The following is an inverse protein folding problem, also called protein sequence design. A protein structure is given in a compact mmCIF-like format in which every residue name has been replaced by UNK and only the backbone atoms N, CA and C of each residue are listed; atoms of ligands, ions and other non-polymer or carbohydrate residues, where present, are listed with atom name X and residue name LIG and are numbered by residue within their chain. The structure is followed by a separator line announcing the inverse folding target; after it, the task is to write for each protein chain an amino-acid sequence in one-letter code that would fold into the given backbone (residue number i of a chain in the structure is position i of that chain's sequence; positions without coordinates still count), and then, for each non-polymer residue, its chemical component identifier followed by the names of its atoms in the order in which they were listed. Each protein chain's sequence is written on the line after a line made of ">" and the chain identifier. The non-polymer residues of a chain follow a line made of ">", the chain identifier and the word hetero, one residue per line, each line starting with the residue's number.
data_IF_702389460960
#
_entry.id   IF_702389460960
#
_cell.length_a   1.000
_cell.length_b   1.000
_cell.length_c   1.000
_cell.angle_alpha   90.00
_cell.angle_beta   90.00
_cell.angle_gamma   90.00
#
_symmetry.space_group_name_H-M   'P 1'
#
loop_
_entity.id
_entity.type
_entity.pdbx_description
1 polymer ?
#
# COMPACT_ATOMS: atom_id res chain seq x y z
N UNK A 1 -19.12 -37.34 10.64
CA UNK A 1 -18.77 -36.33 11.68
C UNK A 1 -18.29 -34.87 10.68
N UNK A 2 -18.76 -34.36 9.84
CA UNK A 2 -18.56 -33.36 9.23
C UNK A 2 -17.95 -32.25 10.21
N UNK A 3 -16.95 -31.13 10.20
CA UNK A 3 -16.77 -30.59 11.00
C UNK A 3 -17.80 -29.02 10.32
N UNK A 4 -18.48 -28.76 11.50
CA UNK A 4 -19.43 -27.36 11.34
C UNK A 4 -18.36 -26.10 10.74
N UNK A 5 -18.50 -25.70 9.76
CA UNK A 5 -17.30 -24.57 9.38
C UNK A 5 -17.44 -23.69 10.60
N UNK A 6 -15.86 -23.42 10.57
CA UNK A 6 -15.41 -22.27 11.46
C UNK A 6 -16.01 -21.25 11.38
N UNK A 7 -16.50 -20.18 12.14
CA UNK A 7 -17.29 -18.88 12.29
C UNK A 7 -15.95 -18.11 11.57
N UNK A 8 -16.45 -17.74 10.38
CA UNK A 8 -15.69 -16.79 9.45
C UNK A 8 -15.02 -15.25 9.87
N UNK A 9 -14.24 -14.72 10.64
CA UNK A 9 -14.40 -13.80 11.81
C UNK A 9 -14.79 -12.54 10.40
N UNK A 10 -15.40 -11.17 11.64
CA UNK A 10 -15.70 -10.33 10.99
C UNK A 10 -15.20 -9.73 9.61
N UNK A 11 -13.72 -9.32 9.70
CA UNK A 11 -13.05 -8.94 9.23
C UNK A 11 -13.13 -9.75 7.77
N UNK A 12 -13.07 -11.18 7.31
CA UNK A 12 -13.23 -11.59 6.55
C UNK A 12 -14.55 -11.07 5.74
N UNK A 13 -15.84 -11.05 6.50
CA UNK A 13 -17.17 -10.81 5.62
C UNK A 13 -16.86 -9.12 5.09
N UNK A 14 -15.96 -8.67 6.47
CA UNK A 14 -15.73 -6.95 5.80
C UNK A 14 -15.34 -6.68 4.29
N UNK A 15 -14.24 -7.53 4.12
CA UNK A 15 -12.83 -7.65 3.56
C UNK A 15 -13.59 -8.13 2.06
N UNK A 16 -14.50 -8.82 1.70
CA UNK A 16 -14.97 -9.41 0.95
C UNK A 16 -15.83 -8.51 -0.22
N UNK A 17 -16.21 -6.98 0.11
CA UNK A 17 -16.73 -5.88 -0.48
C UNK A 17 -15.58 -5.14 -0.91
N UNK A 18 -14.48 -5.02 -0.54
CA UNK A 18 -13.36 -4.17 -1.11
C UNK A 18 -13.39 -4.48 -2.42
N UNK A 19 -13.30 -3.43 -3.24
CA UNK A 19 -12.70 -2.93 -4.36
C UNK A 19 -11.49 -2.34 -4.76
N UNK A 20 -11.14 -1.76 -3.57
CA UNK A 20 -10.22 -0.62 -3.65
C UNK A 20 -9.39 -0.87 -2.60
N UNK A 21 -7.71 -0.77 -2.59
CA UNK A 21 -6.87 -0.66 -1.51
C UNK A 21 -6.22 0.15 -1.56
N UNK A 22 -6.13 1.28 -1.21
CA UNK A 22 -5.28 2.69 -0.41
C UNK A 22 -4.49 2.37 0.28
N UNK A 23 -2.80 2.54 0.55
CA UNK A 23 -2.03 2.40 1.21
C UNK A 23 -1.30 3.85 1.43
N UNK A 24 -0.90 4.04 2.55
CA UNK A 24 0.05 5.30 2.83
C UNK A 24 1.07 4.63 2.83
N UNK A 25 2.24 5.62 2.81
CA UNK A 25 3.94 4.86 2.30
C UNK A 25 4.31 4.55 4.20
N UNK A 26 4.83 6.17 4.53
CA UNK A 26 5.84 5.89 5.85
C UNK A 26 5.01 5.40 7.16
N UNK A 27 4.94 4.52 7.43
CA UNK A 27 5.13 3.41 8.66
C UNK A 27 3.91 2.31 8.00
N UNK A 28 3.66 2.19 6.45
CA UNK A 28 2.66 0.94 6.20
C UNK A 28 3.43 0.59 4.94
N UNK A 29 4.03 1.14 4.00
CA UNK A 29 4.85 0.26 2.83
C UNK A 29 5.84 0.42 3.55
N UNK A 30 6.57 1.62 4.03
CA UNK A 30 7.97 1.73 4.78
C UNK A 30 8.47 1.40 6.32
N UNK A 31 9.19 0.59 6.98
CA UNK A 31 9.32 0.73 7.94
C UNK A 31 9.26 2.12 8.83
N UNK A 32 8.79 3.62 8.33
CA UNK A 32 8.50 4.57 8.98
C UNK A 32 9.88 5.54 8.92
N UNK A 33 10.57 5.20 8.63
CA UNK A 33 12.02 5.72 8.96
C UNK A 33 12.05 7.05 7.67
N UNK A 34 12.95 7.90 7.91
CA UNK A 34 13.49 8.98 7.31
C UNK A 34 14.64 9.39 7.05
N UNK A 35 15.10 9.05 6.03
CA UNK A 35 16.56 8.73 5.47
C UNK A 35 16.83 10.21 4.78
N UNK A 36 17.95 10.98 4.90
CA UNK A 36 18.23 12.34 4.57
C UNK A 36 19.59 11.59 3.67
N UNK A 37 20.15 11.88 2.38
CA UNK A 37 21.35 12.02 1.56
C UNK A 37 22.02 13.47 2.15
N UNK A 38 23.07 13.56 2.28
CA UNK A 38 23.47 14.56 2.05
C UNK A 38 23.77 15.55 0.81
N UNK A 39 23.20 15.30 -0.61
CA UNK A 39 22.49 15.82 -1.21
C UNK A 39 21.11 16.17 -1.43
N UNK A 40 20.69 15.55 -0.70
CA UNK A 40 19.18 16.09 -0.65
C UNK A 40 18.37 15.27 -0.54
N UNK A 41 18.58 13.94 -1.52
CA UNK A 41 18.00 12.76 -1.53
C UNK A 41 17.50 12.09 -0.19
N UNK A 42 16.10 11.38 -0.74
CA UNK A 42 15.30 10.78 0.19
C UNK A 42 15.47 9.29 0.66
N UNK A 43 16.30 8.58 1.00
CA UNK A 43 15.90 6.94 0.74
C UNK A 43 14.72 6.32 1.67
N UNK A 44 14.09 5.52 0.75
CA UNK A 44 12.58 4.52 1.56
C UNK A 44 13.20 2.81 0.75
N UNK A 45 13.36 2.42 2.55
CA UNK A 45 12.97 1.09 2.45
C UNK A 45 12.05 0.51 1.81
N UNK A 46 11.58 -0.28 1.12
CA UNK A 46 10.18 -1.18 0.82
C UNK A 46 10.54 -2.75 1.62
N UNK A 47 9.46 -3.46 1.62
CA UNK A 47 9.59 -4.85 1.68
C UNK A 47 8.94 -5.81 -0.01
N UNK A 48 9.87 -6.72 -0.10
CA UNK A 48 9.37 -7.34 -1.42
C UNK A 48 8.16 -8.15 -1.29
N UNK A 49 8.45 -8.86 -0.38
CA UNK A 49 6.69 -9.33 -0.11
C UNK A 49 5.52 -9.08 -0.54
N UNK A 50 5.71 -7.46 0.38
CA UNK A 50 4.25 -6.78 0.50
C UNK A 50 4.37 -6.05 -1.02
N UNK A 51 5.36 -6.03 -2.09
CA UNK A 51 4.90 -5.80 -3.26
C UNK A 51 4.41 -6.80 -3.76
N UNK A 52 4.75 -8.14 -4.13
CA UNK A 52 4.01 -9.71 -4.05
C UNK A 52 2.45 -9.45 -3.65
N UNK A 53 2.44 -9.20 -2.45
CA UNK A 53 0.89 -9.30 -2.07
C UNK A 53 -0.13 -8.15 -2.74
N UNK A 54 0.26 -6.92 -3.12
CA UNK A 54 0.05 -6.04 -3.57
C UNK A 54 -0.33 -6.62 -5.13
N UNK A 55 0.73 -7.14 -5.66
CA UNK A 55 0.50 -8.22 -7.40
C UNK A 55 -0.81 -8.79 -6.91
N UNK A 56 -0.65 -9.50 -6.17
CA UNK A 56 -2.03 -10.56 -5.85
C UNK A 56 -3.02 -9.82 -6.01
N UNK A 57 -3.28 -8.83 -4.99
CA UNK A 57 -4.25 -7.95 -4.77
C UNK A 57 -4.71 -7.35 -5.92
N UNK A 58 -4.03 -7.12 -6.78
CA UNK A 58 -4.24 -6.34 -8.82
C UNK A 58 -5.35 -7.51 -9.42
N UNK A 59 -4.46 -8.70 -9.07
CA UNK A 59 -4.32 -10.31 -10.35
C UNK A 59 -6.12 -10.75 -9.46
N UNK A 60 -6.38 -10.08 -8.43
CA UNK A 60 -7.82 -10.30 -8.06
C UNK A 60 -8.51 -9.67 -7.96
N UNK A 61 -8.53 -8.33 -8.62
CA UNK A 61 -9.34 -7.47 -9.07
C UNK A 61 -9.52 -6.27 -8.54
N UNK A 62 -8.59 -6.29 -7.22
CA UNK A 62 -8.55 -4.79 -6.54
C UNK A 62 -8.05 -3.54 -7.39
N UNK A 63 -8.73 -2.77 -6.95
CA UNK A 63 -7.68 -1.11 -7.46
C UNK A 63 -6.53 -0.60 -6.68
N UNK A 64 -5.18 -0.57 -6.96
CA UNK A 64 -4.55 -0.07 -6.10
C UNK A 64 -3.95 1.61 -5.85
N UNK A 65 -4.05 2.10 -4.84
CA UNK A 65 -3.66 3.37 -4.93
C UNK A 65 -3.09 3.65 -3.53
N UNK A 66 -1.76 4.69 -3.67
CA UNK A 66 -0.95 5.15 -2.76
C UNK A 66 -1.69 6.74 -2.42
N UNK A 67 -1.25 6.86 -1.19
CA UNK A 67 -1.71 8.50 -0.34
C UNK A 67 -0.82 8.87 0.49
N UNK A 68 0.09 9.46 -0.01
CA UNK A 68 0.74 9.88 0.92
C UNK A 68 0.97 11.21 1.40
N UNK A 69 1.58 12.15 2.41
CA UNK A 69 2.13 13.13 3.13
C UNK A 69 3.48 13.32 2.38
N UNK A 70 4.05 12.76 2.45
CA UNK A 70 6.01 12.37 1.80
C UNK A 70 5.84 12.31 0.10
N UNK A 71 6.68 13.37 -0.23
CA UNK A 71 6.55 13.03 -2.07
C UNK A 71 8.29 12.65 -1.84
N UNK A 72 8.53 12.07 -2.77
CA UNK A 72 9.91 11.98 -3.30
C UNK A 72 9.88 10.28 -4.45
N UNK A 73 10.99 10.37 -5.32
CA UNK A 73 10.95 10.17 -6.26
C UNK A 73 11.29 8.43 -6.15
N UNK A 74 11.60 8.21 -4.78
CA UNK A 74 11.49 7.04 -4.83
C UNK A 74 10.04 6.30 -4.22
N UNK A 75 9.46 7.05 -4.18
CA UNK A 75 7.54 6.70 -3.88
C UNK A 75 6.77 6.16 -5.54
N UNK A 76 7.84 7.56 -6.30
CA UNK A 76 7.47 7.17 -7.78
C UNK A 76 7.84 6.07 -8.43
N UNK A 77 8.61 5.80 -8.40
CA UNK A 77 9.51 4.38 -8.97
C UNK A 77 8.68 3.37 -8.46
N UNK A 78 8.45 3.21 -7.14
CA UNK A 78 7.83 2.27 -6.31
C UNK A 78 6.32 2.10 -6.75
N UNK A 79 5.61 3.29 -6.79
CA UNK A 79 4.47 3.07 -7.66
C UNK A 79 4.26 2.79 -9.24
N UNK A 80 5.24 3.04 -9.69
CA UNK A 80 5.00 2.15 -10.87
C UNK A 80 5.43 0.94 -11.21
N UNK A 81 6.50 0.76 -10.50
CA UNK A 81 6.70 -1.18 -10.20
C UNK A 81 5.60 -1.97 -9.91
N UNK A 82 5.06 -1.40 -8.99
CA UNK A 82 3.38 -2.03 -8.58
C UNK A 82 2.59 -1.27 -9.30
N UNK A 83 2.12 -0.84 -10.62
CA UNK A 83 1.53 -0.53 -11.31
C UNK A 83 0.63 -0.15 -10.46
N UNK A 84 0.72 1.09 -9.62
CA UNK A 84 -0.19 1.36 -9.38
C UNK A 84 -1.46 2.69 -9.91
N UNK A 85 -2.61 2.44 -10.08
CA UNK A 85 -3.62 3.57 -10.35
C UNK A 85 -4.09 5.00 -10.20
N UNK A 86 -3.39 5.06 -9.05
CA UNK A 86 -3.91 6.17 -8.13
C UNK A 86 -2.86 6.85 -7.22
N UNK A 87 -2.14 8.13 -7.30
CA UNK A 87 -0.97 8.64 -6.64
C UNK A 87 -1.13 9.83 -6.63
N UNK A 88 -1.52 9.95 -5.00
CA UNK A 88 -1.29 11.45 -4.57
C UNK A 88 -0.51 11.70 -3.50
N UNK A 89 0.75 12.24 -3.55
CA UNK A 89 1.85 12.38 -2.90
C UNK A 89 1.65 14.06 -2.21
N UNK A 90 2.37 14.78 -1.18
CA UNK A 90 2.52 15.71 -0.95
C UNK A 90 1.74 16.04 -0.34
N UNK A 91 0.53 15.22 0.19
CA UNK A 91 -0.65 15.17 0.98
C UNK A 91 -1.12 14.75 2.20
N UNK A 92 -1.09 16.19 3.02
CA UNK A 92 -1.54 16.03 4.31
C UNK A 92 -2.70 16.04 4.74
N UNK A 93 -3.75 16.32 4.14
CA UNK A 93 -5.26 16.08 4.01
C UNK A 93 -5.69 14.70 3.07
N UNK A 94 -5.94 13.84 3.39
CA UNK A 94 -6.28 12.43 2.71
C UNK A 94 -7.59 12.70 2.22
N UNK A 95 -8.67 13.63 2.54
CA UNK A 95 -10.19 13.50 2.64
C UNK A 95 -10.53 14.82 2.01
N UNK A 96 -9.15 16.11 1.30
CA UNK A 96 -9.84 17.10 0.50
C UNK A 96 -8.76 16.99 -0.55
#
# INVERSE_FOLDING_TARGET
>A
MICAPKRIPEMFRRARDVKTLLLDVDGVLTPGQIVHSEGGDMLKFFNALDGFGIKLARFAGLRIGIISASESDAIRHRASDLKVEVLYLGRYDKLN
#
